data_IF_719301002560
#
_entry.id   IF_719301002560
#
_cell.length_a   1.000
_cell.length_b   1.000
_cell.length_c   1.000
_cell.angle_alpha   90.00
_cell.angle_beta   90.00
_cell.angle_gamma   90.00
#
_symmetry.space_group_name_H-M   'P 1'
#
loop_
_entity.id
_entity.type
_entity.pdbx_description
1 polymer ?
#
# COMPACT_ATOMS: atom_id res chain seq x y z
N UNK A 1 -8.17 3.92 -36.34
CA UNK A 1 -9.77 4.13 -36.77
C UNK A 1 -10.14 4.05 -35.10
N UNK A 2 -11.24 4.51 -34.34
CA UNK A 2 -11.59 4.70 -32.78
C UNK A 2 -12.81 4.16 -32.71
N UNK A 3 -13.12 2.98 -32.20
CA UNK A 3 -14.39 2.17 -32.67
C UNK A 3 -14.88 2.64 -30.90
N UNK A 4 -16.72 2.44 -31.28
CA UNK A 4 -16.95 2.30 -29.78
C UNK A 4 -16.97 0.91 -29.23
N UNK A 5 -16.57 0.66 -28.37
CA UNK A 5 -16.70 -0.77 -27.87
C UNK A 5 -18.71 -1.63 -27.76
N UNK A 6 -19.28 -0.56 -26.93
CA UNK A 6 -20.91 -1.29 -27.10
C UNK A 6 -21.31 -0.89 -28.30
N UNK A 7 -21.00 0.10 -29.27
CA UNK A 7 -21.75 0.62 -30.69
C UNK A 7 -21.42 0.08 -31.90
N UNK A 8 -19.79 -0.08 -31.95
CA UNK A 8 -19.17 -1.16 -33.13
C UNK A 8 -19.30 0.54 -33.80
N UNK A 9 -19.39 1.85 -33.69
CA UNK A 9 -19.25 2.93 -34.32
C UNK A 9 -18.17 4.13 -34.49
N UNK A 10 -17.42 3.72 -35.67
CA UNK A 10 -16.23 4.91 -35.49
C UNK A 10 -16.46 6.84 -35.83
N UNK A 11 -17.41 6.92 -35.97
CA UNK A 11 -18.58 7.68 -35.77
C UNK A 11 -18.58 8.61 -34.62
N UNK A 12 -18.65 10.07 -34.58
CA UNK A 12 -18.83 10.85 -32.91
C UNK A 12 -18.60 10.61 -32.07
N UNK A 13 -16.72 9.84 -32.06
CA UNK A 13 -16.41 9.90 -31.04
C UNK A 13 -15.57 10.76 -30.51
N UNK A 14 -15.77 11.81 -29.19
CA UNK A 14 -15.03 13.45 -29.09
C UNK A 14 -14.23 12.81 -28.02
N UNK A 15 -12.98 13.23 -27.33
CA UNK A 15 -12.42 13.20 -27.05
C UNK A 15 -12.67 13.81 -25.68
N UNK A 16 -12.34 12.83 -24.49
CA UNK A 16 -13.20 12.88 -23.33
C UNK A 16 -12.10 13.15 -22.43
N UNK A 17 -11.30 14.04 -22.53
CA UNK A 17 -10.21 14.02 -21.22
C UNK A 17 -8.88 12.63 -21.27
N UNK A 18 -8.39 12.71 -20.14
CA UNK A 18 -7.45 11.47 -20.39
C UNK A 18 -7.42 10.90 -18.78
N UNK A 19 -7.13 9.84 -18.81
CA UNK A 19 -6.84 8.58 -17.52
C UNK A 19 -5.91 9.35 -16.69
N UNK A 20 -5.83 8.95 -15.35
CA UNK A 20 -4.74 9.35 -14.57
C UNK A 20 -3.04 8.82 -15.01
N UNK A 21 -3.75 7.69 -16.00
CA UNK A 21 -2.18 7.21 -16.49
C UNK A 21 -1.51 7.91 -18.16
N UNK A 22 -2.87 9.02 -18.28
CA UNK A 22 -2.18 9.92 -18.90
C UNK A 22 -2.88 9.39 -20.75
N UNK A 23 -3.52 8.16 -20.52
CA UNK A 23 -4.06 7.30 -21.89
C UNK A 23 -5.76 8.16 -22.07
N UNK A 24 -5.64 8.48 -23.14
CA UNK A 24 -6.93 9.21 -24.17
C UNK A 24 -7.90 8.71 -23.82
N UNK A 25 -8.97 9.41 -23.40
CA UNK A 25 -10.19 8.75 -23.06
C UNK A 25 -11.75 9.14 -24.13
N UNK A 26 -12.05 8.75 -24.78
CA UNK A 26 -13.39 8.78 -25.37
C UNK A 26 -14.89 8.68 -25.17
N UNK A 27 -15.58 9.83 -25.58
CA UNK A 27 -16.89 9.41 -25.36
C UNK A 27 -17.67 9.30 -26.87
N UNK A 28 -18.94 8.29 -26.64
CA UNK A 28 -19.64 8.06 -28.12
C UNK A 28 -20.79 9.25 -27.94
N UNK A 29 -20.77 9.78 -29.12
CA UNK A 29 -21.86 10.65 -28.60
C UNK A 29 -23.04 9.67 -29.10
N UNK A 30 -23.55 8.55 -29.72
CA UNK A 30 -24.27 7.54 -29.94
C UNK A 30 -24.90 7.18 -28.34
N UNK A 31 -24.27 6.10 -27.97
CA UNK A 31 -24.52 5.61 -26.64
C UNK A 31 -23.81 5.76 -25.49
N UNK A 32 -23.58 7.75 -25.47
CA UNK A 32 -22.76 8.04 -24.29
C UNK A 32 -21.76 7.82 -23.22
N UNK A 33 -21.37 6.25 -23.55
CA UNK A 33 -19.96 5.84 -23.30
C UNK A 33 -18.79 6.64 -23.25
N UNK A 34 -18.42 6.64 -21.76
CA UNK A 34 -16.96 6.71 -21.65
C UNK A 34 -15.74 5.77 -21.64
N UNK A 35 -14.89 5.69 -22.79
CA UNK A 35 -14.20 4.76 -22.85
C UNK A 35 -12.94 4.81 -23.20
N UNK A 36 -11.94 4.20 -23.11
CA UNK A 36 -9.87 4.25 -23.27
C UNK A 36 -9.41 3.07 -24.29
N UNK A 37 -9.48 3.01 -25.54
CA UNK A 37 -9.31 2.52 -26.94
C UNK A 37 -7.66 1.71 -26.54
N UNK A 38 -7.16 2.44 -25.81
CA UNK A 38 -5.67 1.85 -25.34
C UNK A 38 -5.45 2.32 -23.68
N UNK A 39 -6.07 1.20 -23.18
CA UNK A 39 -6.01 1.65 -21.31
C UNK A 39 -4.24 0.93 -21.26
N UNK A 40 -3.76 2.52 -20.48
CA UNK A 40 -2.21 2.32 -20.22
C UNK A 40 -2.65 0.90 -18.99
N UNK A 41 -1.61 -0.11 -19.67
CA UNK A 41 -1.53 -1.32 -18.19
C UNK A 41 -1.28 -0.38 -16.96
N UNK A 42 -1.91 -0.63 -15.99
CA UNK A 42 -1.57 -0.28 -14.68
C UNK A 42 -0.51 -1.17 -14.06
N UNK A 43 -0.88 -2.51 -14.89
CA UNK A 43 0.38 -3.58 -14.45
C UNK A 43 1.69 -3.37 -14.26
N UNK A 44 1.99 -3.77 -13.47
CA UNK A 44 3.97 -4.04 -13.37
C UNK A 44 4.39 -5.06 -13.85
N UNK A 45 5.53 -4.85 -14.79
CA UNK A 45 5.95 -6.08 -15.57
C UNK A 45 5.97 -7.46 -14.75
N UNK A 46 5.74 -8.44 -15.36
CA UNK A 46 5.53 -9.77 -14.81
C UNK A 46 6.51 -10.13 -14.61
N UNK A 47 8.15 -9.86 -14.98
CA UNK A 47 9.36 -10.18 -14.97
C UNK A 47 9.22 -9.74 -13.52
N UNK A 48 8.91 -8.72 -13.58
CA UNK A 48 9.53 -7.63 -11.82
C UNK A 48 8.26 -8.58 -11.17
N UNK A 49 7.58 -9.09 -11.12
CA UNK A 49 6.48 -10.03 -10.03
C UNK A 49 7.61 -11.53 -9.88
N UNK A 50 7.66 -11.76 -10.71
CA UNK A 50 8.64 -12.79 -10.49
C UNK A 50 9.98 -13.08 -9.90
N UNK A 51 10.44 -11.67 -10.64
CA UNK A 51 11.58 -11.35 -9.29
C UNK A 51 11.37 -11.18 -7.53
N UNK A 52 9.80 -10.89 -7.76
CA UNK A 52 9.82 -10.44 -6.12
C UNK A 52 9.59 -12.15 -5.67
N UNK A 53 8.68 -12.81 -6.22
CA UNK A 53 8.40 -14.08 -5.83
C UNK A 53 9.75 -14.97 -5.54
N UNK A 54 10.70 -14.93 -6.42
CA UNK A 54 11.55 -15.30 -6.22
C UNK A 54 12.83 -14.86 -4.61
N UNK A 55 13.08 -13.74 -4.54
CA UNK A 55 13.73 -13.11 -3.44
C UNK A 55 12.60 -13.41 -2.58
N UNK A 56 11.06 -13.85 -2.06
CA UNK A 56 10.28 -14.20 -1.43
C UNK A 56 10.92 -15.60 -0.90
N UNK A 57 10.66 -16.36 -1.94
CA UNK A 57 11.16 -17.84 -1.67
C UNK A 57 12.80 -17.86 -1.29
N UNK A 58 13.48 -17.46 -1.64
CA UNK A 58 14.71 -17.24 -0.96
C UNK A 58 14.82 -16.82 0.45
N UNK A 59 13.53 -16.43 1.20
CA UNK A 59 13.52 -16.05 2.51
C UNK A 59 14.07 -14.29 2.49
N UNK A 60 13.74 -13.56 2.03
CA UNK A 60 14.00 -12.01 1.90
C UNK A 60 12.53 -11.80 2.47
N UNK A 61 12.91 -10.81 3.24
CA UNK A 61 11.26 -9.92 4.27
C UNK A 61 10.71 -9.30 2.83
N UNK A 62 9.78 -9.24 3.03
CA UNK A 62 8.57 -8.42 2.29
C UNK A 62 8.46 -6.83 2.38
N UNK A 63 9.63 -6.45 3.00
CA UNK A 63 10.16 -4.62 3.23
C UNK A 63 11.29 -4.41 2.39
N UNK A 64 12.35 -5.21 2.35
CA UNK A 64 13.35 -5.61 1.99
C UNK A 64 13.13 -5.82 0.09
N UNK A 65 12.00 -6.58 -0.24
CA UNK A 65 11.94 -7.12 -1.69
C UNK A 65 11.39 -5.51 -1.70
N UNK A 66 10.25 -5.12 -1.04
CA UNK A 66 9.83 -3.73 -1.71
C UNK A 66 11.26 -2.79 -2.05
N UNK A 67 11.96 -2.13 -0.84
CA UNK A 67 13.43 -1.38 -1.31
C UNK A 67 13.72 -1.55 -2.36
N UNK A 68 14.18 -3.32 -2.96
CA UNK A 68 14.89 -3.48 -3.82
C UNK A 68 14.29 -3.31 -5.63
N UNK A 69 12.97 -3.43 -5.14
CA UNK A 69 12.00 -3.22 -6.36
C UNK A 69 11.09 -1.93 -6.79
N UNK A 70 11.50 -0.78 -5.85
CA UNK A 70 10.70 0.67 -5.75
C UNK A 70 9.38 0.08 -5.26
N UNK A 71 8.80 -0.62 -5.29
CA UNK A 71 7.27 -0.88 -4.66
C UNK A 71 7.01 -0.71 -3.17
N UNK A 72 5.60 -0.59 -2.76
CA UNK A 72 5.06 -0.71 -1.63
C UNK A 72 5.21 -2.27 -1.31
N UNK A 73 5.48 -2.16 -0.02
CA UNK A 73 5.37 -3.90 0.69
C UNK A 73 4.20 -4.68 0.32
N UNK A 74 3.48 -3.75 0.82
CA UNK A 74 1.78 -4.49 0.38
C UNK A 74 1.67 -5.18 -0.98
N UNK A 75 2.11 -4.50 -1.93
CA UNK A 75 1.93 -4.60 -3.55
C UNK A 75 2.29 -6.01 -3.40
N UNK A 76 4.06 -6.20 -3.12
CA UNK A 76 4.79 -7.81 -2.75
C UNK A 76 4.13 -8.52 -2.21
N UNK A 77 3.37 -8.22 -0.89
CA UNK A 77 2.19 -8.99 -0.27
C UNK A 77 1.44 -9.68 -1.09
N UNK A 78 0.54 -9.01 -2.22
CA UNK A 78 -0.26 -9.39 -2.89
C UNK A 78 0.14 -9.84 -3.75
N UNK A 79 1.14 -10.25 -4.02
CA UNK A 79 1.79 -10.63 -5.53
C UNK A 79 1.67 -12.20 -4.72
N UNK A 80 2.30 -12.51 -3.69
CA UNK A 80 2.84 -13.35 -2.66
C UNK A 80 1.41 -14.32 -2.85
N UNK A 81 0.47 -13.37 -2.01
CA UNK A 81 -0.73 -14.05 -1.96
C UNK A 81 -1.18 -14.47 -3.16
N UNK A 82 -1.61 -14.12 -4.10
CA UNK A 82 -2.13 -14.30 -5.64
C UNK A 82 -1.38 -15.57 -6.16
N UNK A 83 -0.21 -15.77 -6.03
CA UNK A 83 0.47 -16.23 -6.55
C UNK A 83 0.34 -17.87 -5.36
N UNK A 84 0.28 -18.05 -4.17
CA UNK A 84 -0.09 -19.02 -3.52
C UNK A 84 -1.75 -19.59 -3.73
N UNK A 85 -2.56 -18.75 -3.72
CA UNK A 85 -3.76 -18.90 -3.91
C UNK A 85 -3.97 -19.91 -5.78
N UNK A 86 -3.03 -19.73 -6.03
CA UNK A 86 -3.03 -20.50 -7.76
C UNK A 86 -2.38 -22.06 -7.57
N UNK A 87 -1.42 -22.31 -6.31
CA UNK A 87 -0.39 -23.25 -6.02
C UNK A 87 -1.73 -24.60 -5.88
N UNK A 88 -1.15 -25.10 -6.95
CA UNK A 88 -2.41 -26.86 -6.22
C UNK A 88 -2.18 -27.20 -5.11
N UNK A 89 -3.31 -28.54 -4.41
CA UNK A 89 -2.62 -28.51 -3.19
C UNK A 89 -1.43 -29.65 -3.35
N UNK A 90 -0.47 -29.82 -2.36
CA UNK A 90 0.11 -30.94 -2.56
C UNK A 90 -0.19 -32.28 -2.26
N UNK A 91 0.45 -32.64 -3.48
CA UNK A 91 0.31 -34.54 -3.24
C UNK A 91 0.70 -35.01 -2.16
N UNK A 92 -0.36 -35.81 -1.57
CA UNK A 92 -0.98 -36.61 -0.54
C UNK A 92 -0.68 -38.05 -0.94
N UNK A 93 0.21 -39.37 -0.40
CA UNK A 93 0.23 -40.65 -0.46
C UNK A 93 -1.46 -41.15 0.03
N UNK A 94 -1.61 -42.08 -0.32
CA UNK A 94 -2.86 -42.67 0.28
C UNK A 94 -1.97 -43.92 1.56
N UNK A 95 -0.85 -44.49 1.49
CA UNK A 95 -0.14 -45.09 2.33
C UNK A 95 1.14 -44.35 2.83
N UNK A 96 1.37 -44.23 4.12
CA UNK A 96 2.36 -43.54 4.94
C UNK A 96 3.35 -44.67 5.41
N UNK A 97 4.22 -45.12 5.29
CA UNK A 97 4.85 -46.45 6.26
C UNK A 97 5.88 -46.02 6.99
N UNK A 98 6.30 -44.85 6.87
CA UNK A 98 7.54 -44.04 7.98
C UNK A 98 7.34 -42.84 7.70
N UNK A 99 6.91 -41.61 8.54
CA UNK A 99 6.93 -40.39 8.55
C UNK A 99 7.95 -39.23 9.59
N UNK A 100 8.65 -38.94 9.36
CA UNK A 100 9.68 -37.93 10.44
C UNK A 100 8.83 -36.77 10.65
N UNK A 101 8.92 -36.07 11.11
CA UNK A 101 8.39 -34.84 12.12
C UNK A 101 9.43 -34.23 12.63
N UNK A 102 9.50 -33.05 11.59
CA UNK A 102 11.25 -31.91 12.55
C UNK A 102 10.24 -31.01 12.93
N UNK A 103 10.69 -30.91 14.46
CA UNK A 103 10.07 -29.62 15.04
C UNK A 103 10.72 -28.11 14.33
N UNK A 104 10.22 -27.22 14.34
CA UNK A 104 10.84 -25.88 14.05
C UNK A 104 9.88 -24.68 14.70
N UNK A 105 10.60 -23.89 15.61
CA UNK A 105 10.10 -23.40 17.02
C UNK A 105 10.07 -21.62 16.16
N UNK A 106 8.81 -21.50 15.33
CA UNK A 106 8.70 -20.06 14.84
C UNK A 106 7.52 -19.39 16.11
N UNK A 107 7.71 -18.00 16.11
CA UNK A 107 7.40 -17.34 17.08
C UNK A 107 6.15 -16.71 15.79
N UNK A 108 4.97 -17.21 16.82
CA UNK A 108 3.70 -17.14 15.66
C UNK A 108 2.85 -15.62 16.68
N UNK A 109 3.60 -14.32 16.78
CA UNK A 109 2.30 -13.17 16.85
C UNK A 109 0.68 -13.06 17.18
N UNK A 110 0.05 -13.71 17.71
CA UNK A 110 -1.16 -12.94 17.84
C UNK A 110 -1.28 -11.65 18.19
N UNK A 111 -1.76 -10.67 16.99
CA UNK A 111 -2.22 -9.18 17.65
C UNK A 111 -3.47 -9.48 18.76
N UNK A 112 -3.09 -9.05 19.78
CA UNK A 112 -4.70 -8.45 21.03
C UNK A 112 -5.69 -7.82 20.07
N UNK A 113 -6.40 -8.07 19.68
CA UNK A 113 -7.76 -7.01 19.04
C UNK A 113 -7.99 -5.96 19.88
N UNK A 114 -7.27 -4.85 19.64
CA UNK A 114 -6.91 -3.70 20.20
C UNK A 114 -8.35 -3.29 21.41
N UNK A 115 -7.76 -3.91 22.51
CA UNK A 115 -8.34 -3.18 23.67
C UNK A 115 -8.55 -2.13 23.94
N UNK A 116 -9.58 -1.04 23.40
CA UNK A 116 -9.90 0.28 23.63
C UNK A 116 -8.85 0.86 24.62
N UNK A 117 -7.87 0.95 24.97
CA UNK A 117 -7.11 1.57 25.67
C UNK A 117 -7.97 3.20 25.99
N UNK A 118 -9.27 3.06 26.57
CA UNK A 118 -9.99 4.06 27.45
C UNK A 118 -8.57 5.13 28.29
N UNK A 119 -8.04 6.05 27.77
CA UNK A 119 -7.38 7.20 28.39
C UNK A 119 -8.27 7.95 28.75
N UNK A 120 -8.98 7.35 29.60
CA UNK A 120 -9.77 8.49 30.65
C UNK A 120 -8.57 8.03 31.77
N UNK A 121 -7.50 9.08 31.72
CA UNK A 121 -6.65 9.37 33.00
C UNK A 121 -7.46 10.00 34.09
N UNK A 122 -7.71 9.44 35.09
CA UNK A 122 -7.80 10.42 36.11
C UNK A 122 -7.17 11.28 36.48
N UNK A 123 -7.28 12.72 36.49
CA UNK A 123 -6.65 13.83 36.84
C UNK A 123 -6.30 13.68 38.32
N UNK A 124 -4.59 13.02 38.83
CA UNK A 124 -4.05 12.72 40.19
C UNK A 124 -4.49 14.02 40.59
N UNK A 125 -4.97 14.05 42.25
CA UNK A 125 -5.46 14.91 42.86
C UNK A 125 -4.23 16.14 43.13
N UNK A 126 -3.06 16.11 43.10
CA UNK A 126 -2.07 16.87 43.77
C UNK A 126 -1.37 18.40 43.24
N UNK A 127 -2.37 18.57 41.92
CA UNK A 127 -2.05 19.27 40.84
C UNK A 127 -3.30 20.61 41.25
N UNK A 128 -3.66 20.55 42.34
CA UNK A 128 -4.83 21.21 42.79
C UNK A 128 -4.51 22.53 43.20
N UNK A 129 -2.90 23.15 43.43
CA UNK A 129 -2.63 24.34 44.13
C UNK A 129 -1.59 24.56 43.38
N UNK A 130 -1.75 25.68 42.76
CA UNK A 130 -1.17 27.21 41.98
C UNK A 130 -1.74 27.62 41.16
N UNK A 131 -1.39 29.13 41.28
CA UNK A 131 -2.26 30.14 40.67
C UNK A 131 -3.70 30.62 40.67
N UNK A 132 -4.26 31.02 41.28
CA UNK A 132 -4.68 31.80 41.49
C UNK A 132 -4.93 33.42 40.32
N UNK A 133 -5.70 33.67 39.46
CA UNK A 133 -6.19 35.43 39.35
C UNK A 133 -5.01 35.69 38.03
N UNK A 134 -5.42 35.71 36.97
CA UNK A 134 -5.68 37.06 36.44
C UNK A 134 -6.61 36.38 35.00
N UNK A 135 -7.36 38.07 34.50
CA UNK A 135 -8.77 37.93 34.20
C UNK A 135 -8.66 38.09 32.63
N UNK A 136 -9.16 37.58 32.07
CA UNK A 136 -10.37 37.93 30.68
C UNK A 136 -9.18 38.62 29.37
N UNK A 137 -9.33 37.50 28.46
CA UNK A 137 -9.73 37.71 26.85
C UNK A 137 -8.79 39.12 26.11
N UNK A 138 -8.77 39.12 24.66
CA UNK A 138 -9.12 38.58 23.54
C UNK A 138 -8.31 38.97 22.32
N UNK A 139 -8.21 37.60 21.18
CA UNK A 139 -8.43 38.25 19.67
C UNK A 139 -6.84 38.91 19.30
N UNK A 140 -6.82 38.14 18.04
CA UNK A 140 -5.79 38.30 17.02
C UNK A 140 -4.75 37.34 16.40
N UNK A 141 -4.15 36.87 15.11
CA UNK A 141 -4.42 37.25 14.06
C UNK A 141 -2.85 37.50 13.51
N UNK A 142 -2.54 36.94 12.01
CA UNK A 142 -1.34 37.25 11.45
C UNK A 142 -0.63 36.02 12.14
N UNK A 143 0.21 34.99 10.77
CA UNK A 143 0.85 35.38 10.03
C UNK A 143 2.52 34.88 9.90
N UNK A 144 2.40 33.57 8.86
CA UNK A 144 3.22 33.81 7.52
C UNK A 144 4.82 33.21 7.76
N UNK A 145 5.72 32.41 6.64
CA UNK A 145 6.45 32.46 6.41
C UNK A 145 7.59 31.23 7.23
N UNK A 146 7.79 30.28 6.86
CA UNK A 146 8.64 29.59 5.44
C UNK A 146 10.27 30.18 5.61
N UNK A 147 10.67 28.91 5.21
CA UNK A 147 12.05 28.87 4.54
C UNK A 147 13.32 28.21 5.97
N UNK A 148 14.33 27.55 5.67
CA UNK A 148 14.81 26.25 5.00
C UNK A 148 16.12 25.98 5.32
N UNK A 149 16.01 24.86 5.09
CA UNK A 149 17.48 24.35 4.94
C UNK A 149 18.90 24.60 5.40
N UNK A 150 19.50 24.03 6.45
CA UNK A 150 20.95 23.35 5.98
C UNK A 150 21.10 22.25 7.23
N UNK A 151 21.67 21.15 7.01
CA UNK A 151 22.92 20.55 6.32
C UNK A 151 23.86 20.23 7.57
N UNK A 152 24.25 18.80 7.30
CA UNK A 152 25.38 18.10 7.94
C UNK A 152 24.98 17.17 9.51
N UNK A 153 25.71 16.46 9.70
CA UNK A 153 26.16 14.95 9.28
C UNK A 153 26.43 14.07 10.26
N UNK A 154 26.18 12.70 9.97
CA UNK A 154 26.50 11.81 10.77
C UNK A 154 26.19 10.11 9.81
N UNK A 155 26.87 9.50 9.09
CA UNK A 155 27.48 8.37 8.94
C UNK A 155 28.59 8.23 9.20
N UNK A 156 28.87 7.42 10.02
CA UNK A 156 30.15 6.11 10.40
C UNK A 156 29.53 5.72 11.16
N UNK A 157 30.16 4.17 11.59
CA UNK A 157 30.18 3.17 10.82
C UNK A 157 30.53 1.66 11.72
N UNK A 158 29.78 1.08 12.06
CA UNK A 158 29.98 -0.04 12.74
C UNK A 158 30.17 -1.51 11.14
N UNK A 159 31.53 -1.32 10.93
CA UNK A 159 32.41 -2.75 10.28
C UNK A 159 33.85 -2.11 10.94
#
# INVERSE_FOLDING_TARGET
MIECPKSHRTERQNRAGKTGGGSQRYRCMFCQIKYTPQPKPWAYPQAMRKKALQLYVDGMNLRRIARHLGVHHRTVSLWIQAQADQLPNPPVPSQVKEAEMDELFTFIGQKKPNLRYHNRRPLHPLLSGLQSGLAANPRSDSGDGGQSAQSQALLQRCF
#
